data_IF_849819442836
#
_entry.id   IF_849819442836
#
_cell.length_a   1.000
_cell.length_b   1.000
_cell.length_c   1.000
_cell.angle_alpha   90.00
_cell.angle_beta   90.00
_cell.angle_gamma   90.00
#
_symmetry.space_group_name_H-M   'P 1'
#
loop_
_entity.id
_entity.type
_entity.pdbx_description
1 polymer ?
#
# COMPACT_ATOMS: atom_id res chain seq x y z
N UNK A 1 -1.64 -3.77 13.82
CA UNK A 1 -0.44 -4.02 12.61
C UNK A 1 -0.54 -5.74 12.25
N UNK A 2 -0.79 -5.70 11.05
CA UNK A 2 -0.95 -7.49 10.79
C UNK A 2 0.11 -7.72 10.48
N UNK A 3 0.48 -9.16 10.37
CA UNK A 3 1.57 -9.68 9.78
C UNK A 3 1.86 -9.98 8.48
N UNK A 4 2.73 -10.64 8.27
CA UNK A 4 3.20 -10.66 6.09
C UNK A 4 1.97 -11.91 5.84
N UNK A 5 2.34 -13.25 7.16
CA UNK A 5 1.64 -14.26 7.05
C UNK A 5 0.36 -14.67 6.65
N UNK A 6 -0.66 -13.60 7.20
CA UNK A 6 -1.89 -13.36 7.48
C UNK A 6 -2.54 -13.06 5.65
N UNK A 7 -1.89 -12.55 5.22
CA UNK A 7 -1.87 -12.37 3.40
C UNK A 7 -1.78 -13.59 3.13
N UNK A 8 -1.11 -14.44 3.01
CA UNK A 8 -1.04 -16.27 2.47
C UNK A 8 -2.13 -17.24 3.62
N UNK A 9 -2.47 -17.09 4.63
CA UNK A 9 -3.20 -17.62 5.64
C UNK A 9 -4.88 -17.96 4.85
N UNK A 10 -5.24 -19.72 4.98
CA UNK A 10 -6.53 -19.43 4.97
C UNK A 10 -7.10 -20.25 6.13
N UNK A 11 -8.24 -19.90 6.57
CA UNK A 11 -8.78 -20.22 7.59
C UNK A 11 -10.04 -20.76 7.05
N UNK A 12 -10.39 -21.54 8.34
CA UNK A 12 -11.63 -22.16 8.07
C UNK A 12 -13.11 -21.23 8.51
N UNK A 13 -13.85 -20.95 7.48
CA UNK A 13 -15.13 -20.23 8.85
C UNK A 13 -16.20 -21.88 9.79
N UNK A 14 -16.27 -21.76 10.74
CA UNK A 14 -16.92 -23.21 11.61
C UNK A 14 -18.65 -22.54 11.31
N UNK A 15 -18.98 -21.93 10.67
CA UNK A 15 -20.30 -21.64 10.25
C UNK A 15 -20.17 -22.49 9.14
N UNK A 16 -19.90 -22.27 8.18
CA UNK A 16 -20.08 -23.06 6.46
C UNK A 16 -18.75 -24.09 6.32
N UNK A 17 -18.07 -24.22 7.02
CA UNK A 17 -17.15 -24.90 6.54
C UNK A 17 -16.18 -24.77 5.17
N UNK A 18 -16.53 -23.72 4.94
CA UNK A 18 -15.75 -22.73 3.68
C UNK A 18 -14.22 -22.13 4.35
N UNK A 19 -13.36 -22.39 3.27
CA UNK A 19 -12.01 -22.02 3.28
C UNK A 19 -11.91 -20.68 2.87
N UNK A 20 -11.89 -19.75 3.62
CA UNK A 20 -11.52 -18.22 3.37
C UNK A 20 -10.22 -17.31 3.65
N UNK A 21 -9.62 -16.57 2.81
CA UNK A 21 -8.59 -15.94 2.95
C UNK A 21 -8.86 -14.72 3.62
N UNK A 22 -7.83 -13.43 4.09
CA UNK A 22 -7.91 -12.65 4.28
C UNK A 22 -8.53 -11.61 3.03
N UNK A 23 -8.35 -12.00 1.99
CA UNK A 23 -8.95 -11.28 0.24
C UNK A 23 -9.94 -11.61 0.61
N UNK A 24 -10.59 -12.42 0.63
CA UNK A 24 -12.26 -12.99 1.33
C UNK A 24 -13.04 -12.41 2.15
N UNK A 25 -12.62 -12.25 3.25
CA UNK A 25 -12.76 -11.25 4.42
C UNK A 25 -12.69 -10.06 4.43
N UNK A 26 -11.90 -9.73 3.59
CA UNK A 26 -11.49 -7.66 3.47
C UNK A 26 -11.66 -8.21 2.01
N UNK A 27 -12.52 -7.82 0.96
CA UNK A 27 -12.30 -7.67 -0.47
C UNK A 27 -12.17 -5.91 -0.63
N UNK A 28 -12.67 -5.41 0.21
CA UNK A 28 -12.06 -3.45 -0.36
C UNK A 28 -11.49 -2.97 0.92
N UNK A 29 -11.32 -3.65 1.69
CA UNK A 29 -10.09 -2.72 2.65
C UNK A 29 -8.62 -3.12 2.00
N UNK A 30 -8.22 -1.64 1.81
CA UNK A 30 -6.33 -1.30 1.13
C UNK A 30 -6.08 -1.46 2.69
N UNK A 31 -4.50 -1.89 1.89
CA UNK A 31 -3.54 -2.66 2.69
C UNK A 31 -2.56 -1.34 2.97
N UNK A 32 -2.69 -0.69 4.10
CA UNK A 32 -1.21 0.41 4.40
C UNK A 32 -0.10 -0.29 4.60
N UNK A 33 0.75 -0.22 3.78
CA UNK A 33 2.10 -0.78 4.21
C UNK A 33 3.00 0.50 4.54
N UNK A 34 4.03 0.42 6.01
CA UNK A 34 4.98 0.84 6.33
C UNK A 34 6.47 1.27 6.11
N UNK A 35 6.89 0.13 4.90
CA UNK A 35 8.15 0.44 5.02
C UNK A 35 8.16 -0.66 3.42
N UNK A 36 9.66 -1.67 3.70
CA UNK A 36 9.84 -2.29 2.58
C UNK A 36 9.65 -3.86 2.63
N UNK A 37 9.12 -4.37 4.01
CA UNK A 37 9.09 -5.42 4.60
C UNK A 37 7.62 -6.12 4.32
N UNK A 38 6.97 -5.24 3.12
CA UNK A 38 5.97 -7.06 2.38
C UNK A 38 6.57 -7.69 1.94
N UNK A 39 7.82 -8.39 1.77
CA UNK A 39 8.03 -9.48 1.01
C UNK A 39 6.91 -10.09 0.14
N UNK A 40 7.60 -9.31 -0.86
CA UNK A 40 6.83 -9.22 -1.83
C UNK A 40 5.49 -9.56 -2.15
N UNK A 41 4.32 -9.55 -1.41
CA UNK A 41 2.93 -9.74 -1.56
C UNK A 41 2.42 -9.40 -2.13
N UNK A 42 2.38 -8.10 -2.18
CA UNK A 42 1.79 -7.12 -3.08
C UNK A 42 1.92 -7.30 -4.43
N UNK A 43 3.11 -8.01 -4.62
CA UNK A 43 3.69 -8.49 -6.51
C UNK A 43 3.64 -10.30 -6.42
N UNK A 44 2.76 -10.56 -5.66
CA UNK A 44 2.67 -11.88 -5.85
C UNK A 44 1.71 -12.36 -6.13
N UNK A 45 1.22 -13.30 -7.41
CA UNK A 45 0.26 -13.46 -8.65
C UNK A 45 -0.91 -13.38 -7.26
N UNK A 46 -1.05 -14.21 -6.56
CA UNK A 46 -2.29 -14.05 -5.61
C UNK A 46 -2.71 -12.85 -5.40
N UNK A 47 -2.33 -12.11 -5.01
CA UNK A 47 -2.63 -10.22 -4.95
C UNK A 47 -4.03 -9.79 -5.77
N UNK A 48 -5.19 -10.14 -5.16
CA UNK A 48 -6.14 -9.23 -6.25
C UNK A 48 -6.14 -7.91 -6.53
N UNK A 49 -6.46 -7.68 -7.85
CA UNK A 49 -6.36 -6.74 -9.12
C UNK A 49 -6.64 -5.67 -8.37
N UNK A 50 -8.15 -5.78 -8.01
CA UNK A 50 -8.98 -4.81 -7.20
C UNK A 50 -8.26 -3.99 -5.69
N UNK A 51 -7.55 -5.03 -5.02
CA UNK A 51 -7.45 -4.70 -3.82
C UNK A 51 -6.58 -3.53 -3.46
N UNK A 52 -6.63 -2.66 -2.68
CA UNK A 52 -6.13 -1.48 -2.88
C UNK A 52 -4.34 -1.40 -2.05
N UNK A 53 -3.65 -0.71 -2.50
CA UNK A 53 -1.96 -0.90 -1.86
C UNK A 53 -1.35 0.66 -1.97
N UNK A 54 -1.36 0.98 -0.50
CA UNK A 54 -0.93 2.01 0.03
C UNK A 54 0.38 1.99 1.03
N UNK A 55 1.12 2.69 0.31
CA UNK A 55 2.97 2.96 0.32
C UNK A 55 3.15 4.27 1.28
N UNK A 56 2.85 4.15 2.57
CA UNK A 56 3.36 5.18 3.06
C UNK A 56 5.56 5.47 3.48
N UNK A 57 6.14 5.63 2.73
CA UNK A 57 7.60 6.12 2.33
C UNK A 57 8.13 6.89 3.98
N UNK A 58 9.23 6.33 4.48
CA UNK A 58 9.30 6.70 5.70
C UNK A 58 9.12 6.54 6.97
N UNK A 59 8.34 5.63 7.55
CA UNK A 59 8.49 4.75 8.94
C UNK A 59 9.77 3.90 9.22
N UNK A 60 10.62 3.55 8.34
CA UNK A 60 11.94 2.80 9.33
C UNK A 60 12.52 1.91 7.74
N UNK A 61 13.91 2.20 8.34
CA UNK A 61 15.36 1.82 7.45
C UNK A 61 15.41 1.09 6.19
N UNK A 62 14.90 1.52 5.54
CA UNK A 62 15.02 1.47 3.76
C UNK A 62 14.61 2.28 2.70
N UNK A 63 15.68 1.74 1.77
CA UNK A 63 14.62 2.81 0.44
C UNK A 63 14.34 2.24 -0.14
N UNK A 64 13.24 2.87 -0.44
CA UNK A 64 12.29 1.96 -1.87
C UNK A 64 12.94 2.36 -3.08
N UNK A 65 12.54 1.42 -3.80
CA UNK A 65 13.63 1.23 -5.05
C UNK A 65 12.10 1.00 -5.56
N UNK A 66 13.06 1.26 -7.52
CA UNK A 66 11.55 1.93 -8.52
C UNK A 66 10.44 0.46 -8.60
N UNK A 67 10.75 -0.80 -8.23
CA UNK A 67 9.40 -2.09 -8.29
C UNK A 67 8.43 -1.65 -6.97
N UNK A 68 9.03 -1.23 -6.12
CA UNK A 68 8.01 -1.10 -5.23
C UNK A 68 7.23 -0.12 -5.32
N UNK A 69 7.45 1.50 -5.94
CA UNK A 69 6.63 2.76 -6.12
C UNK A 69 6.02 1.64 -7.22
N UNK A 70 6.49 1.01 -8.25
CA UNK A 70 5.33 0.67 -8.90
C UNK A 70 4.38 -0.55 -8.77
N UNK A 71 4.88 -1.27 -7.54
CA UNK A 71 3.65 -2.15 -7.06
C UNK A 71 2.38 -1.36 -5.90
N UNK A 72 3.06 0.08 -6.05
CA UNK A 72 1.63 0.52 -5.31
C UNK A 72 0.39 1.69 -5.78
N UNK A 73 -0.68 0.88 -5.56
CA UNK A 73 -1.89 2.03 -6.33
C UNK A 73 -1.77 3.62 -5.76
N UNK A 74 -0.95 3.72 -4.25
CA UNK A 74 -1.06 5.18 -3.92
C UNK A 74 0.36 5.27 -2.83
N UNK A 75 0.89 6.31 -3.26
CA UNK A 75 2.59 6.75 -2.55
C UNK A 75 1.80 7.67 -1.70
N UNK A 76 1.70 7.24 -0.18
CA UNK A 76 1.73 8.45 0.85
C UNK A 76 2.56 9.14 1.20
N UNK A 77 2.82 10.42 0.63
CA UNK A 77 4.03 11.17 1.00
C UNK A 77 4.09 12.18 2.11
N UNK A 78 5.03 12.07 3.47
CA UNK A 78 4.85 13.37 4.21
C UNK A 78 4.82 14.58 3.54
N UNK A 79 5.61 15.14 2.60
CA UNK A 79 5.64 16.03 2.63
C UNK A 79 5.56 16.51 1.07
N UNK A 80 5.46 18.10 0.98
CA UNK A 80 5.29 18.41 -0.54
C UNK A 80 6.33 18.16 -1.52
N UNK A 81 7.38 18.21 -0.74
CA UNK A 81 8.83 17.95 -2.09
C UNK A 81 8.53 16.47 -2.30
N UNK A 82 8.32 15.67 -1.74
CA UNK A 82 8.15 13.92 -1.66
C UNK A 82 7.30 14.07 -2.65
N UNK A 83 6.04 14.55 -2.91
CA UNK A 83 4.89 14.47 -3.44
C UNK A 83 5.32 14.66 -5.06
N UNK A 84 5.79 16.05 -4.97
CA UNK A 84 6.78 16.58 -6.47
C UNK A 84 7.70 15.58 -7.14
N UNK A 85 8.60 15.44 -6.62
CA UNK A 85 9.69 15.36 -6.83
C UNK A 85 9.40 13.24 -6.90
N UNK A 86 8.99 12.73 -6.46
CA UNK A 86 8.53 11.22 -6.96
C UNK A 86 7.28 11.52 -8.03
N UNK A 87 6.30 12.21 -8.49
CA UNK A 87 5.67 12.76 -9.56
C UNK A 87 6.69 12.96 -10.83
N UNK A 88 7.59 13.99 -10.76
CA UNK A 88 8.88 14.55 -11.77
C UNK A 88 9.56 12.63 -11.63
N UNK A 89 9.98 11.95 -10.94
CA UNK A 89 10.60 10.96 -11.24
C UNK A 89 9.69 9.20 -11.97
N UNK A 90 8.80 9.69 -11.90
CA UNK A 90 7.08 8.64 -12.49
C UNK A 90 6.85 8.99 -14.24
N UNK A 91 7.19 10.35 -13.99
CA UNK A 91 6.88 11.24 -15.59
C UNK A 91 8.69 10.40 -16.32
N UNK A 92 9.87 10.70 -15.57
CA UNK A 92 10.93 10.07 -16.22
C UNK A 92 11.19 9.04 -16.82
N UNK A 93 10.70 8.27 -15.39
CA UNK A 93 10.94 6.42 -15.71
C UNK A 93 10.13 5.66 -15.96
N UNK A 94 8.53 6.11 -16.08
CA UNK A 94 7.86 5.69 -16.54
C UNK A 94 6.51 5.25 -15.14
N UNK A 95 5.24 5.05 -15.48
CA UNK A 95 4.49 4.67 -14.54
C UNK A 95 3.61 3.50 -14.74
N UNK A 96 3.76 2.38 -14.94
CA UNK A 96 3.43 1.04 -15.87
C UNK A 96 2.11 1.00 -15.04
N UNK A 97 1.67 1.12 -13.80
CA UNK A 97 0.19 0.87 -12.92
C UNK A 97 -0.36 1.82 -12.45
N UNK A 98 0.16 3.01 -13.20
CA UNK A 98 -0.77 3.92 -13.13
C UNK A 98 -1.03 4.44 -11.06
N UNK A 99 -0.18 4.42 -10.13
CA UNK A 99 0.85 4.49 -9.27
C UNK A 99 0.47 5.73 -9.13
N UNK A 100 -0.24 6.58 -8.29
CA UNK A 100 -0.52 8.12 -7.48
C UNK A 100 0.36 8.43 -6.14
N UNK A 101 0.79 9.77 -6.74
CA UNK A 101 1.64 10.34 -5.34
C UNK A 101 0.59 11.41 -4.48
N UNK A 102 0.57 10.99 -3.48
CA UNK A 102 -0.79 12.06 -2.70
C UNK A 102 0.15 12.45 -1.26
N UNK A 103 0.07 13.91 -1.00
CA UNK A 103 0.30 14.60 -0.02
C UNK A 103 -0.44 14.31 1.70
N UNK A 104 0.05 13.45 2.07
CA UNK A 104 -0.51 13.72 3.47
C UNK A 104 -1.01 15.21 4.05
N UNK A 105 -1.41 15.78 3.72
CA UNK A 105 -2.15 17.22 4.56
C UNK A 105 -2.83 16.57 5.50
N UNK A 106 -2.23 17.49 7.18
CA UNK A 106 -3.20 17.64 8.01
C UNK A 106 -3.57 18.66 7.30
N UNK A 107 -5.05 18.33 7.10
CA UNK A 107 -6.04 19.65 7.17
C UNK A 107 -5.93 20.28 8.84
N UNK A 108 -5.34 21.56 8.52
CA UNK A 108 -5.27 22.19 9.71
C UNK A 108 -6.75 23.11 9.33
N UNK A 109 -7.67 22.43 9.82
CA UNK A 109 -8.93 22.92 10.07
C UNK A 109 -9.36 22.40 11.54
N UNK A 110 -9.69 23.07 12.05
CA UNK A 110 -10.67 23.55 13.70
C UNK A 110 -9.11 23.49 14.75
N UNK A 111 -8.20 23.95 14.39
CA UNK A 111 -7.50 24.75 15.93
C UNK A 111 -7.03 26.25 15.64
N UNK A 112 -8.76 26.90 15.87
CA UNK A 112 -9.03 28.08 15.97
C UNK A 112 -9.72 27.83 17.18
N UNK A 113 -9.56 28.08 18.72
CA UNK A 113 -10.41 28.28 19.66
C UNK A 113 -9.13 28.50 21.15
#
# INVERSE_FOLDING_TARGET
MLPSWVFRATFVDPTTGTRVSYHDLCPHTPVVVFNRYWDDIVLGKDWPKHKKVFVMPNIEMGQLVAKDYWAADVILCKTAICARYLDKWMRQQGNPNQTKSALQARRLRDQEL
#
